data_IF_651259421846
#
_entry.id   IF_651259421846
#
_cell.length_a   1.000
_cell.length_b   1.000
_cell.length_c   1.000
_cell.angle_alpha   90.00
_cell.angle_beta   90.00
_cell.angle_gamma   90.00
#
_symmetry.space_group_name_H-M   'P 1'
#
loop_
_entity.id
_entity.type
_entity.pdbx_description
1 polymer ?
#
# COMPACT_ATOMS: atom_id res chain seq x y z
N UNK A 1 -18.05 -1.43 11.58
CA UNK A 1 -16.32 -1.53 11.92
C UNK A 1 -15.74 -1.94 10.81
N UNK A 2 -15.34 -1.29 9.50
CA UNK A 2 -14.58 -1.94 8.55
C UNK A 2 -13.66 -2.05 8.51
N UNK A 3 -12.86 -3.29 9.06
CA UNK A 3 -11.71 -3.59 9.48
C UNK A 3 -10.49 -3.29 8.30
N UNK A 4 -11.21 -3.26 7.18
CA UNK A 4 -9.93 -2.89 6.01
C UNK A 4 -9.30 -1.91 5.90
N UNK A 5 -7.67 -2.46 5.85
CA UNK A 5 -6.44 -1.05 5.52
C UNK A 5 -6.07 -1.13 4.09
N UNK A 6 -6.46 -1.69 2.90
CA UNK A 6 -6.11 -1.34 1.73
C UNK A 6 -7.14 -2.25 0.68
N UNK A 7 -7.52 -0.98 -0.05
CA UNK A 7 -9.16 -1.17 -0.71
C UNK A 7 -8.24 -1.08 -2.55
N UNK A 8 -8.76 -1.84 -3.34
CA UNK A 8 -8.74 -2.31 -4.69
C UNK A 8 -10.02 -2.44 -5.30
N UNK A 9 -10.50 -1.41 -6.18
CA UNK A 9 -11.59 -1.30 -6.74
C UNK A 9 -12.78 -1.13 -5.79
N UNK A 10 -12.65 -0.21 -4.74
CA UNK A 10 -13.69 -0.77 -3.81
C UNK A 10 -14.15 -2.32 -3.14
N UNK A 11 -13.07 -3.32 -3.16
CA UNK A 11 -12.78 -4.37 -2.89
C UNK A 11 -11.49 -3.83 -1.36
N UNK A 12 -12.28 -4.45 -0.01
CA UNK A 12 -11.11 -4.22 1.34
C UNK A 12 -10.47 -5.72 1.06
N UNK A 13 -9.51 -5.07 1.86
CA UNK A 13 -8.50 -6.53 2.22
C UNK A 13 -7.50 -5.90 3.62
N UNK A 14 -7.66 -7.17 4.66
CA UNK A 14 -7.03 -6.90 5.81
C UNK A 14 -5.48 -7.64 5.77
N UNK A 15 -4.78 -6.95 6.74
CA UNK A 15 -3.69 -7.22 6.97
C UNK A 15 -2.38 -6.28 6.99
N UNK A 16 -2.80 -4.99 6.38
CA UNK A 16 -1.98 -3.68 6.75
C UNK A 16 -2.05 -3.47 7.73
N UNK A 17 -1.32 -2.49 8.19
CA UNK A 17 -1.99 -1.70 9.93
C UNK A 17 -2.01 -0.38 8.85
N UNK A 18 -3.07 -0.20 10.17
CA UNK A 18 -3.32 1.54 10.00
C UNK A 18 -2.15 2.17 10.34
N UNK A 19 -1.45 3.90 9.68
CA UNK A 19 -0.56 4.20 9.72
C UNK A 19 -1.44 5.45 10.91
N UNK A 20 -0.21 6.15 11.81
CA UNK A 20 -0.80 6.84 12.74
C UNK A 20 0.37 8.24 12.28
N UNK A 21 -0.71 9.32 13.27
CA UNK A 21 0.20 10.58 13.11
C UNK A 21 2.34 10.22 13.96
N UNK A 22 2.65 11.04 13.07
CA UNK A 22 4.33 11.28 13.23
C UNK A 22 5.02 9.68 12.94
N UNK A 23 4.13 8.79 12.00
CA UNK A 23 5.59 8.21 11.68
C UNK A 23 5.90 8.16 9.79
N UNK A 24 6.78 7.37 9.49
CA UNK A 24 7.20 7.55 8.47
C UNK A 24 6.88 6.34 7.79
N UNK A 25 6.03 7.01 6.46
CA UNK A 25 5.72 6.34 5.26
C UNK A 25 6.59 6.13 4.52
N UNK A 26 7.00 4.83 3.63
CA UNK A 26 7.66 4.72 2.31
C UNK A 26 6.56 4.06 1.93
N UNK A 27 6.58 4.42 0.10
CA UNK A 27 6.12 3.89 -1.25
C UNK A 27 6.55 3.12 -1.98
N UNK A 28 7.57 1.54 -2.27
CA UNK A 28 8.50 1.36 -3.09
C UNK A 28 7.37 1.08 -4.06
N UNK A 29 7.63 1.74 -5.36
CA UNK A 29 6.65 1.24 -6.72
C UNK A 29 8.01 0.97 -7.90
N UNK A 30 7.70 -0.65 -7.68
CA UNK A 30 8.54 -1.34 -9.02
C UNK A 30 7.89 -1.42 -10.26
N UNK A 31 8.47 -0.67 -11.26
CA UNK A 31 7.89 -0.49 -12.51
C UNK A 31 8.31 -1.42 -13.54
N UNK A 32 9.40 -1.99 -13.49
CA UNK A 32 9.48 -3.62 -13.81
C UNK A 32 8.46 -4.84 -13.42
N UNK A 33 8.42 -5.26 -12.31
CA UNK A 33 7.23 -6.15 -11.52
C UNK A 33 5.62 -5.79 -11.79
N UNK A 34 5.82 -4.83 -11.80
CA UNK A 34 4.29 -3.59 -11.68
C UNK A 34 3.49 -3.88 -10.17
N UNK A 35 4.66 -3.73 -9.21
CA UNK A 35 4.21 -3.84 -7.73
C UNK A 35 4.50 -2.46 -7.21
N UNK A 36 3.50 -2.16 -6.10
CA UNK A 36 3.67 -1.49 -4.76
C UNK A 36 3.95 -1.58 -3.57
N UNK A 37 4.87 -1.65 -2.71
CA UNK A 37 4.83 -1.98 -1.38
C UNK A 37 4.55 -0.64 -0.13
N UNK A 38 3.98 -0.83 0.92
CA UNK A 38 3.82 -0.12 1.73
C UNK A 38 4.82 0.03 3.03
N UNK A 39 5.55 0.58 3.86
CA UNK A 39 6.25 0.29 4.50
C UNK A 39 5.86 1.88 5.65
N UNK A 40 5.78 1.35 6.87
CA UNK A 40 5.33 1.99 8.31
C UNK A 40 6.55 1.57 9.16
N UNK A 41 7.37 2.97 9.45
CA UNK A 41 8.48 3.14 9.94
C UNK A 41 9.34 2.19 9.68
N UNK A 42 9.52 1.86 8.15
CA UNK A 42 10.39 0.99 7.85
C UNK A 42 10.33 -0.35 7.94
N UNK A 43 8.90 -0.94 8.59
CA UNK A 43 8.56 -1.94 8.27
C UNK A 43 7.78 -2.07 7.18
N UNK A 44 7.85 -3.48 6.27
CA UNK A 44 7.25 -3.63 5.32
C UNK A 44 5.53 -4.43 5.76
N UNK A 45 5.15 -3.44 5.41
CA UNK A 45 2.69 -4.20 5.17
C UNK A 45 3.39 -4.92 4.11
N UNK A 46 2.51 -6.33 5.35
CA UNK A 46 1.99 -7.58 4.21
C UNK A 46 1.04 -7.89 3.26
N UNK A 47 0.24 -7.09 2.98
CA UNK A 47 -0.52 -6.60 1.89
C UNK A 47 0.05 -5.51 0.69
N UNK A 48 0.74 -6.13 -0.38
CA UNK A 48 0.84 -4.59 -1.64
C UNK A 48 0.14 -5.47 -2.85
N UNK A 49 0.22 -3.74 -4.02
CA UNK A 49 -0.23 -3.84 -4.78
C UNK A 49 0.48 -4.76 -5.98
N UNK A 50 -0.30 -5.77 -6.98
CA UNK A 50 0.86 -6.10 -8.44
C UNK A 50 0.01 -6.12 -9.31
N UNK A 51 0.53 -6.25 -10.62
CA UNK A 51 0.13 -6.11 -12.02
C UNK A 51 -0.35 -4.85 -12.77
N UNK A 52 0.30 -3.85 -11.84
CA UNK A 52 0.50 -2.64 -12.09
C UNK A 52 0.66 -2.17 -13.70
N UNK A 53 0.47 -1.80 -14.88
CA UNK A 53 0.42 -2.09 -16.10
C UNK A 53 -0.01 -0.27 -16.48
N UNK A 54 -0.70 0.43 -15.61
CA UNK A 54 -0.81 1.76 -16.03
C UNK A 54 -0.13 2.81 -15.41
N UNK A 55 -0.25 4.21 -16.33
CA UNK A 55 0.93 5.05 -15.28
C UNK A 55 0.21 5.79 -13.90
N UNK A 56 1.02 5.93 -12.85
CA UNK A 56 0.86 5.55 -11.80
C UNK A 56 1.11 7.20 -11.16
N UNK A 57 0.23 7.50 -10.00
CA UNK A 57 0.39 8.40 -9.39
C UNK A 57 0.06 8.49 -7.80
N UNK A 58 0.91 8.87 -7.28
CA UNK A 58 1.13 8.69 -5.91
C UNK A 58 0.02 10.16 -4.91
N UNK A 59 -0.86 9.74 -4.24
CA UNK A 59 -1.42 10.95 -3.22
C UNK A 59 -1.12 10.25 -1.95
N UNK A 60 -0.81 10.96 -0.89
CA UNK A 60 -0.33 11.07 0.51
C UNK A 60 -0.97 11.62 1.63
#
# INVERSE_FOLDING_TARGET
NYGFSVFYKGKGTNGNEKFKDNQILRLEFNSFKGTLILFIDNVQQPVYFYGIKEKVRFIV
#
